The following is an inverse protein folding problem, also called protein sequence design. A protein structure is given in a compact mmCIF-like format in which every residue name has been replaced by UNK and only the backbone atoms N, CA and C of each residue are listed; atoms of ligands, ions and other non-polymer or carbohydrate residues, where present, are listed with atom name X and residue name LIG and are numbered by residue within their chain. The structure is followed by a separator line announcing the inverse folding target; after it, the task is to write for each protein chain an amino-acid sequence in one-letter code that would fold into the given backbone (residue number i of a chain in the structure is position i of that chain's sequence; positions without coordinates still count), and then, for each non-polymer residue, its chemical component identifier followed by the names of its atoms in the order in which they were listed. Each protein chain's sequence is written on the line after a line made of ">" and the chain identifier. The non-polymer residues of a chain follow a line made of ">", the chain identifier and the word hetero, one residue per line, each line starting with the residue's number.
data_IF_116717937471
#
_entry.id   IF_116717937471
#
_cell.length_a   1.000
_cell.length_b   1.000
_cell.length_c   1.000
_cell.angle_alpha   90.00
_cell.angle_beta   90.00
_cell.angle_gamma   90.00
#
_symmetry.space_group_name_H-M   'P 1'
#
loop_
_entity.id
_entity.type
_entity.pdbx_description
1 polymer ?
#
# COMPACT_ATOMS: atom_id res chain seq x y z
N UNK A 1 18.46 -3.57 -6.82
CA UNK A 1 17.08 -4.42 -6.99
C UNK A 1 16.19 -3.17 -6.71
N UNK A 2 14.99 -3.98 -7.67
CA UNK A 2 13.62 -3.56 -8.09
C UNK A 2 12.64 -4.43 -7.08
N UNK A 3 11.64 -3.85 -6.08
CA UNK A 3 11.18 -5.14 -5.47
C UNK A 3 9.40 -4.42 -5.87
N UNK A 4 9.12 -5.32 -6.21
CA UNK A 4 7.63 -5.08 -6.54
C UNK A 4 6.72 -5.80 -5.49
N UNK A 5 5.36 -4.93 -5.02
CA UNK A 5 4.66 -5.53 -3.81
C UNK A 5 2.98 -5.67 -4.25
N UNK A 6 2.85 -6.38 -4.28
CA UNK A 6 1.10 -6.42 -4.98
C UNK A 6 0.17 -6.56 -3.04
N UNK A 7 -0.29 -5.76 -3.28
CA UNK A 7 -1.22 -5.76 -1.73
C UNK A 7 -2.19 -5.96 -1.11
N UNK A 8 -3.03 -6.59 -0.63
CA UNK A 8 -4.32 -7.22 -0.29
C UNK A 8 -4.85 -6.65 0.57
N UNK A 9 -6.13 -6.49 1.01
CA UNK A 9 -6.65 -5.32 1.89
C UNK A 9 -7.02 -6.35 3.13
N UNK A 10 -8.04 -7.53 2.92
CA UNK A 10 -7.79 -8.70 3.95
C UNK A 10 -7.05 -9.41 4.82
N UNK A 11 -5.53 -9.52 4.91
CA UNK A 11 -4.12 -9.13 5.21
C UNK A 11 -3.81 -8.39 5.63
N UNK A 12 -4.19 -7.14 5.90
CA UNK A 12 -3.38 -5.79 6.11
C UNK A 12 -3.70 -5.84 7.89
N UNK A 13 -3.21 -5.51 8.87
CA UNK A 13 -3.06 -4.93 10.17
C UNK A 13 -4.01 -4.58 11.03
N UNK A 14 -4.89 -4.84 11.47
CA UNK A 14 -6.21 -4.54 12.00
C UNK A 14 -6.93 -4.94 11.08
N UNK A 15 -7.02 -5.87 10.37
CA UNK A 15 -8.63 -6.11 9.98
C UNK A 15 -8.82 -7.33 10.44
N UNK A 16 -10.18 -7.29 10.91
CA UNK A 16 -10.63 -8.33 11.84
C UNK A 16 -11.69 -9.18 11.34
N UNK A 17 -12.82 -8.18 10.15
CA UNK A 17 -13.74 -8.49 9.26
C UNK A 17 -13.99 -8.06 8.08
N UNK A 18 -14.26 -8.92 7.39
CA UNK A 18 -14.53 -8.75 6.21
C UNK A 18 -15.67 -7.01 5.59
N UNK A 19 -16.13 -6.51 6.47
CA UNK A 19 -16.80 -5.15 6.55
C UNK A 19 -15.51 -4.37 6.24
N UNK A 20 -14.24 -4.58 6.70
CA UNK A 20 -13.30 -3.64 6.73
C UNK A 20 -12.72 -3.92 5.24
N UNK A 21 -12.63 -4.72 4.75
CA UNK A 21 -12.42 -5.45 3.15
C UNK A 21 -13.20 -4.45 1.91
N UNK A 22 -14.51 -4.81 2.06
CA UNK A 22 -15.63 -4.57 0.84
C UNK A 22 -16.10 -2.91 0.92
N UNK A 23 -15.75 -2.56 -0.54
CA UNK A 23 -15.93 -1.24 -1.09
C UNK A 23 -17.39 -1.16 -0.56
N UNK A 24 -17.92 0.44 -0.34
CA UNK A 24 -18.88 1.14 0.47
C UNK A 24 -19.61 0.73 1.67
N UNK A 25 -19.02 0.12 2.33
CA UNK A 25 -19.28 -0.24 4.07
C UNK A 25 -18.67 1.16 4.29
N UNK A 26 -18.94 1.36 5.63
CA UNK A 26 -18.67 2.26 6.46
C UNK A 26 -17.25 2.15 7.29
N UNK A 27 -17.04 0.84 7.28
CA UNK A 27 -15.72 0.42 7.91
C UNK A 27 -14.14 -0.10 7.00
N UNK A 28 -14.78 0.42 5.80
CA UNK A 28 -14.10 0.27 4.50
C UNK A 28 -12.57 1.43 4.74
N UNK A 29 -13.68 2.62 4.79
CA UNK A 29 -12.44 3.36 5.10
C UNK A 29 -11.12 3.52 6.29
N UNK A 30 -11.63 2.68 7.43
CA UNK A 30 -10.58 2.19 8.53
C UNK A 30 -9.92 1.20 7.70
N UNK A 31 -10.39 -0.11 6.87
CA UNK A 31 -9.46 -0.63 6.31
C UNK A 31 -8.24 -0.25 5.29
N UNK A 32 -9.16 0.53 4.79
CA UNK A 32 -7.64 1.52 3.64
C UNK A 32 -6.90 2.03 4.14
N UNK A 33 -7.27 2.73 5.79
CA UNK A 33 -5.84 3.71 6.45
C UNK A 33 -4.90 2.30 7.09
N UNK A 34 -5.13 1.37 7.06
CA UNK A 34 -4.90 0.12 7.96
C UNK A 34 -3.89 -0.53 6.40
N UNK A 35 -4.37 -0.92 5.34
CA UNK A 35 -3.98 -1.20 4.16
C UNK A 35 -2.69 -0.27 3.23
N UNK A 36 -2.88 0.81 3.81
CA UNK A 36 -1.93 2.06 3.04
C UNK A 36 -0.79 2.10 4.04
N UNK A 37 -1.27 1.83 5.40
CA UNK A 37 0.01 2.06 6.83
C UNK A 37 1.29 0.52 6.74
N UNK A 38 0.76 -0.38 6.23
CA UNK A 38 0.88 -1.75 5.80
C UNK A 38 2.31 -1.43 4.87
N UNK A 39 1.69 -1.21 3.58
CA UNK A 39 2.50 -1.32 2.40
C UNK A 39 3.56 0.30 2.38
N UNK A 40 3.25 1.23 3.64
CA UNK A 40 4.03 2.43 3.94
C UNK A 40 5.25 1.98 4.78
N UNK A 41 4.51 0.47 5.53
CA UNK A 41 5.99 -0.21 6.22
C UNK A 41 6.86 -1.07 5.56
N UNK A 42 6.17 -1.68 4.16
CA UNK A 42 6.92 -2.71 3.69
C UNK A 42 7.43 -2.05 2.38
N UNK A 43 7.32 -0.93 2.51
CA UNK A 43 8.04 0.31 1.24
C UNK A 43 9.35 0.81 1.89
N UNK A 44 9.34 1.24 3.48
CA UNK A 44 10.46 1.31 4.38
C UNK A 44 11.47 0.25 4.23
N UNK A 45 10.90 -0.81 4.77
CA UNK A 45 11.46 -2.20 4.63
C UNK A 45 12.07 -2.63 3.95
N UNK A 46 11.88 -2.45 2.26
CA UNK A 46 12.80 -2.69 1.34
C UNK A 46 13.28 -1.88 1.09
N UNK A 47 13.35 -0.32 0.90
CA UNK A 47 14.59 0.64 0.91
C UNK A 47 15.27 0.41 2.19
N UNK A 48 15.48 0.54 3.56
CA UNK A 48 16.20 -0.21 4.53
C UNK A 48 16.91 -1.21 4.04
N UNK A 49 15.95 -2.45 3.12
CA UNK A 49 17.03 -3.20 2.58
C UNK A 49 17.81 -3.62 1.41
N UNK A 50 18.09 -2.32 0.76
CA UNK A 50 18.51 -1.57 -0.47
C UNK A 50 18.11 -1.14 -1.42
N UNK A 51 16.89 -1.74 -1.56
CA UNK A 51 15.81 -1.44 -2.72
C UNK A 51 16.16 -0.12 -3.43
N UNK A 52 16.67 -0.27 -5.07
CA UNK A 52 16.34 1.23 -5.61
C UNK A 52 15.49 1.54 -6.36
N UNK A 53 14.20 0.56 -6.40
CA UNK A 53 12.87 1.02 -6.75
C UNK A 53 12.15 0.07 -6.01
N UNK A 54 10.75 0.63 -5.72
CA UNK A 54 9.49 0.05 -4.80
C UNK A 54 8.30 0.36 -5.96
N UNK A 55 7.84 -0.82 -6.49
CA UNK A 55 6.34 -0.40 -6.80
C UNK A 55 5.19 -1.05 -6.54
N UNK A 56 4.58 -0.40 -6.30
CA UNK A 56 2.91 -1.29 -4.94
C UNK A 56 1.89 -1.50 -6.05
N UNK A 57 1.30 -2.26 -6.17
CA UNK A 57 -0.18 -2.29 -6.73
C UNK A 57 -0.79 -2.83 -5.80
N UNK A 58 -2.29 -2.63 -5.60
CA UNK A 58 -3.53 -3.06 -5.03
C UNK A 58 -4.13 -3.82 -5.51
N UNK A 59 -4.18 -5.04 -5.19
CA UNK A 59 -4.91 -5.93 -6.16
C UNK A 59 -6.30 -6.25 -5.66
N UNK A 60 -6.85 -5.75 -4.42
CA UNK A 60 -7.81 -5.95 -3.90
C UNK A 60 -8.91 -5.19 -4.23
N UNK A 61 -10.12 -6.26 -4.97
CA UNK A 61 -11.39 -5.67 -5.72
C UNK A 61 -11.15 -4.82 -6.85
N UNK A 62 -11.17 -3.51 -6.81
CA UNK A 62 -11.58 -2.44 -8.01
C UNK A 62 -9.98 -2.03 -7.39
N UNK A 63 -9.09 -2.52 -7.13
CA UNK A 63 -7.81 -2.17 -6.90
C UNK A 63 -7.47 -0.43 -6.55
N UNK A 64 -8.46 0.42 -6.17
CA UNK A 64 -8.22 1.92 -5.75
C UNK A 64 -8.57 1.69 -4.20
N UNK A 65 -8.15 0.97 -3.44
CA UNK A 65 -8.12 1.09 -2.15
C UNK A 65 -7.41 1.61 -1.27
N UNK A 66 -6.23 1.98 -1.68
CA UNK A 66 -4.58 2.42 -1.44
C UNK A 66 -5.02 3.85 -1.19
N UNK A 67 -4.80 4.97 -0.12
CA UNK A 67 -4.67 6.00 0.31
C UNK A 67 -3.39 6.61 -0.60
N UNK A 68 -3.15 7.12 -1.95
CA UNK A 68 -2.62 7.83 -2.58
C UNK A 68 -2.11 9.00 -1.83
N UNK A 69 -2.54 9.80 -0.94
CA UNK A 69 -2.29 11.19 -0.09
C UNK A 69 -1.41 10.85 0.89
N UNK A 70 -1.52 9.25 0.85
CA UNK A 70 -1.22 9.00 2.36
C UNK A 70 0.21 7.91 2.26
N UNK A 71 0.27 7.50 0.88
CA UNK A 71 1.56 6.79 0.60
C UNK A 71 2.88 7.46 1.04
N UNK A 72 3.37 7.16 1.91
CA UNK A 72 4.65 7.85 2.27
C UNK A 72 5.45 8.33 1.20
N UNK A 73 5.75 9.37 0.93
CA UNK A 73 6.81 10.10 0.29
C UNK A 73 8.15 9.68 0.90
N UNK A 74 8.54 8.30 0.68
CA UNK A 74 10.79 8.15 0.58
C UNK A 74 10.84 9.22 0.17
N UNK A 75 11.67 10.20 0.47
CA UNK A 75 11.90 11.51 0.55
C UNK A 75 12.59 11.68 -0.94
N UNK A 76 11.73 12.33 -1.76
CA UNK A 76 11.40 12.88 -3.04
C UNK A 76 12.82 13.52 -3.47
N UNK A 77 14.19 12.33 -3.04
CA UNK A 77 15.33 12.56 -3.54
C UNK A 77 16.13 11.50 -4.39
N UNK A 78 15.76 11.41 -5.48
CA UNK A 78 16.56 10.66 -6.52
C UNK A 78 17.08 9.62 -5.91
N UNK A 79 16.16 8.25 -6.53
CA UNK A 79 16.51 6.86 -7.37
C UNK A 79 15.48 6.85 -7.89
N UNK A 80 15.49 6.56 -8.67
CA UNK A 80 13.80 5.73 -9.90
C UNK A 80 13.00 5.69 -9.15
N UNK A 81 11.84 6.32 -9.96
CA UNK A 81 10.54 5.86 -10.96
C UNK A 81 9.30 5.20 -9.70
N UNK A 82 8.62 6.38 -8.97
CA UNK A 82 7.40 6.25 -8.91
C UNK A 82 6.50 6.08 -9.64
N UNK A 83 5.72 4.61 -9.86
CA UNK A 83 5.22 4.08 -11.22
C UNK A 83 3.63 3.84 -10.28
N UNK A 84 2.97 4.91 -9.95
CA UNK A 84 1.66 4.25 -9.42
C UNK A 84 0.70 3.87 -10.90
N UNK A 85 0.56 2.44 -10.40
CA UNK A 85 -0.44 1.90 -12.11
C UNK A 85 -2.10 2.18 -10.94
N UNK A 86 -2.93 2.65 -11.76
CA UNK A 86 -4.13 2.67 -11.76
C UNK A 86 -4.46 0.62 -11.55
#
# INVERSE_FOLDING_TARGET
>A
MHVGVFADIEGSFGIWRMRQCHTGTAEWQYGRACLTADINQVIKGAFDGGAGKVTVKDTHDTGFNCLVPQLNEAPRRKRTGYLVLT
#
